data_IF_327099249624
#
_entry.id   IF_327099249624
#
_cell.length_a   1.000
_cell.length_b   1.000
_cell.length_c   1.000
_cell.angle_alpha   90.00
_cell.angle_beta   90.00
_cell.angle_gamma   90.00
#
_symmetry.space_group_name_H-M   'P 1'
#
loop_
_entity.id
_entity.type
_entity.pdbx_description
1 polymer ?
#
# COMPACT_ATOMS: atom_id res chain seq x y z
N UNK A 1 -45.58 10.28 -1.66
CA UNK A 1 -45.12 8.97 -0.77
C UNK A 1 -44.49 7.80 -1.94
N UNK A 2 -43.42 8.24 -1.54
CA UNK A 2 -41.83 7.66 -2.06
C UNK A 2 -42.01 6.25 -1.22
N UNK A 3 -42.09 5.37 -1.74
CA UNK A 3 -42.33 4.03 -0.93
C UNK A 3 -40.47 3.71 -0.78
N UNK A 4 -39.76 3.80 0.43
CA UNK A 4 -38.96 2.98 0.94
C UNK A 4 -38.38 1.65 0.22
N UNK A 5 -38.02 1.48 -1.14
CA UNK A 5 -37.53 0.11 -1.37
C UNK A 5 -36.79 -0.29 -0.06
N UNK A 6 -37.15 -1.37 0.24
CA UNK A 6 -36.25 -2.11 1.51
C UNK A 6 -35.67 -2.80 0.85
N UNK A 7 -34.28 -1.86 1.19
CA UNK A 7 -32.82 -2.38 0.71
C UNK A 7 -31.92 -3.13 1.42
N UNK A 8 -32.71 -4.58 1.36
CA UNK A 8 -32.20 -5.89 1.73
C UNK A 8 -30.63 -5.77 2.17
N UNK A 9 -30.34 -5.36 3.38
CA UNK A 9 -28.78 -5.16 3.93
C UNK A 9 -28.34 -6.63 3.32
N UNK A 10 -27.16 -6.54 2.77
CA UNK A 10 -26.48 -8.32 2.31
C UNK A 10 -26.09 -8.48 3.50
N UNK A 11 -26.21 -10.08 3.65
CA UNK A 11 -26.14 -11.05 4.71
C UNK A 11 -25.20 -10.47 5.43
N UNK A 12 -23.86 -10.54 4.62
CA UNK A 12 -21.82 -9.91 4.99
C UNK A 12 -22.10 -8.63 6.02
N UNK A 13 -23.03 -8.04 5.81
CA UNK A 13 -23.23 -6.32 6.32
C UNK A 13 -23.87 -6.80 7.76
N UNK A 14 -24.73 -7.63 8.11
CA UNK A 14 -25.37 -8.01 9.28
C UNK A 14 -24.37 -8.73 9.81
N UNK A 15 -23.50 -9.46 9.83
CA UNK A 15 -22.73 -10.55 10.04
C UNK A 15 -21.17 -10.15 10.29
N UNK A 16 -20.57 -8.97 9.60
CA UNK A 16 -19.62 -8.29 9.67
C UNK A 16 -19.91 -6.69 9.72
N UNK A 17 -20.31 -6.29 10.71
CA UNK A 17 -20.37 -4.69 10.95
C UNK A 17 -19.65 -3.68 10.71
N UNK A 18 -17.90 -4.17 10.87
CA UNK A 18 -16.56 -3.60 10.85
C UNK A 18 -16.11 -3.47 9.07
N UNK A 19 -16.72 -4.43 8.16
CA UNK A 19 -17.05 -4.56 6.84
C UNK A 19 -17.48 -3.67 5.97
N UNK A 20 -18.56 -3.23 6.54
CA UNK A 20 -20.09 -1.99 6.47
C UNK A 20 -19.42 -0.69 5.92
N UNK A 21 -18.64 -0.57 7.23
CA UNK A 21 -17.94 0.70 7.83
C UNK A 21 -16.82 1.03 6.48
N UNK A 22 -15.80 -0.03 6.09
CA UNK A 22 -14.81 -0.32 5.50
C UNK A 22 -15.62 0.02 3.96
N UNK A 23 -16.46 -0.64 3.47
CA UNK A 23 -16.66 -0.73 2.15
C UNK A 23 -17.58 0.37 1.73
N UNK A 24 -17.68 1.33 2.54
CA UNK A 24 -18.67 2.53 2.73
C UNK A 24 -17.43 3.79 2.75
N UNK A 25 -16.46 3.40 3.30
CA UNK A 25 -15.50 4.31 3.23
C UNK A 25 -14.71 4.14 2.10
N UNK A 26 -14.68 2.97 1.23
CA UNK A 26 -14.10 2.76 0.08
C UNK A 26 -14.69 3.63 -1.14
N UNK A 27 -16.27 3.07 -1.15
CA UNK A 27 -17.22 3.55 -2.11
C UNK A 27 -16.99 5.11 -2.32
N UNK A 28 -17.02 5.88 -0.83
CA UNK A 28 -16.59 7.34 -0.57
C UNK A 28 -15.32 7.98 -1.17
N UNK A 29 -14.21 7.27 -0.55
CA UNK A 29 -12.51 7.46 -1.15
C UNK A 29 -13.14 7.40 -2.87
N UNK A 30 -13.37 6.34 -3.74
CA UNK A 30 -13.21 6.31 -5.13
C UNK A 30 -14.22 7.40 -5.60
N UNK A 31 -15.28 7.78 -5.20
CA UNK A 31 -16.31 8.95 -5.54
C UNK A 31 -15.67 10.17 -5.42
N UNK A 32 -14.38 9.96 -4.41
CA UNK A 32 -13.82 11.85 -4.57
C UNK A 32 -12.35 11.34 -5.50
N UNK A 33 -12.03 10.25 -6.44
CA UNK A 33 -11.31 10.13 -7.12
C UNK A 33 -12.33 10.73 -8.70
N UNK A 34 -11.81 11.81 -9.41
CA UNK A 34 -12.24 12.07 -10.89
C UNK A 34 -12.83 11.48 -11.52
N UNK A 35 -13.36 10.40 -11.72
CA UNK A 35 -13.77 9.53 -12.09
C UNK A 35 -15.46 9.76 -12.75
N UNK A 36 -16.21 8.46 -13.52
CA UNK A 36 -17.13 9.42 -14.15
C UNK A 36 -17.57 8.58 -12.73
N UNK A 37 -18.98 9.45 -12.85
CA UNK A 37 -19.87 8.38 -11.84
C UNK A 37 -20.30 6.81 -11.94
N UNK A 38 -20.77 7.07 -13.46
CA UNK A 38 -20.80 5.79 -13.92
C UNK A 38 -20.04 4.51 -13.81
N UNK A 39 -18.52 5.08 -13.26
CA UNK A 39 -18.01 3.47 -12.77
C UNK A 39 -18.10 3.47 -11.29
N UNK A 40 -18.64 4.37 -10.62
CA UNK A 40 -18.14 4.34 -9.12
C UNK A 40 -19.01 2.94 -8.67
N UNK A 41 -18.15 2.30 -7.82
CA UNK A 41 -18.22 0.62 -7.09
C UNK A 41 -20.00 1.44 -6.27
N UNK A 42 -21.10 0.11 -6.21
CA UNK A 42 -22.06 0.23 -5.32
C UNK A 42 -21.69 -0.64 -4.06
N UNK A 43 -22.21 -0.41 -3.04
CA UNK A 43 -21.46 -0.94 -1.73
C UNK A 43 -22.06 -2.71 -1.59
N UNK A 44 -23.15 -2.72 -2.35
CA UNK A 44 -24.24 -4.00 -2.20
C UNK A 44 -23.33 -5.66 -3.14
N UNK A 45 -22.96 -4.33 -4.57
CA UNK A 45 -22.19 -4.97 -5.26
C UNK A 45 -20.50 -5.74 -4.73
N UNK A 46 -20.33 -5.02 -4.11
CA UNK A 46 -18.66 -4.75 -3.18
C UNK A 46 -19.04 -5.81 -2.01
N UNK A 47 -20.19 -5.79 -1.35
CA UNK A 47 -20.36 -6.99 -0.17
C UNK A 47 -20.76 -8.36 -0.61
N UNK A 48 -21.63 -8.39 -2.28
CA UNK A 48 -21.90 -9.86 -2.86
C UNK A 48 -20.69 -10.33 -3.15
N UNK A 49 -19.55 -9.51 -3.71
CA UNK A 49 -18.33 -9.78 -3.73
C UNK A 49 -17.25 -11.14 -3.07
N UNK A 50 -17.56 -10.60 -1.67
CA UNK A 50 -16.89 -11.67 -0.58
C UNK A 50 -18.02 -12.33 0.11
N UNK A 51 -19.19 -12.27 -0.56
CA UNK A 51 -20.11 -13.32 0.04
C UNK A 51 -19.93 -14.82 -1.03
N UNK A 52 -19.35 -14.44 -1.96
CA UNK A 52 -18.77 -15.67 -3.05
C UNK A 52 -17.91 -16.45 -2.01
N UNK A 53 -17.71 -17.69 -1.91
CA UNK A 53 -16.37 -18.33 -1.52
C UNK A 53 -15.74 -18.59 -2.95
N UNK A 54 -15.87 -17.84 -3.52
CA UNK A 54 -14.70 -17.91 -4.99
C UNK A 54 -13.23 -17.88 -4.43
N UNK A 55 -13.72 -19.44 -4.08
CA UNK A 55 -11.54 -20.27 -4.41
C UNK A 55 -12.26 -19.74 -6.06
N UNK A 56 -11.51 -18.59 -6.26
CA UNK A 56 -11.45 -18.62 -7.87
C UNK A 56 -9.78 -19.62 -8.58
N UNK A 57 -10.39 -20.66 -8.68
CA UNK A 57 -9.92 -21.59 -9.47
C UNK A 57 -9.52 -20.70 -10.19
N UNK A 58 -8.02 -20.40 -10.62
CA UNK A 58 -8.00 -19.84 -12.49
C UNK A 58 -8.65 -20.86 -13.19
N UNK A 59 -8.90 -20.36 -14.26
CA UNK A 59 -9.71 -20.96 -15.18
C UNK A 59 -8.54 -21.48 -16.57
N UNK A 60 -7.50 -22.29 -15.82
CA UNK A 60 -6.34 -22.77 -16.32
C UNK A 60 -6.23 -24.27 -15.58
N UNK A 61 -7.47 -24.60 -16.19
CA UNK A 61 -7.34 -26.09 -16.20
C UNK A 61 -6.91 -26.93 -17.14
N UNK A 62 -6.64 -26.20 -18.53
CA UNK A 62 -6.04 -26.74 -19.60
C UNK A 62 -4.90 -26.40 -19.80
N UNK A 63 -4.19 -27.72 -20.24
CA UNK A 63 -2.55 -27.39 -20.29
C UNK A 63 -2.60 -26.37 -21.47
N UNK A 64 -1.62 -25.34 -21.38
CA UNK A 64 -1.57 -24.57 -22.14
C UNK A 64 -0.27 -25.43 -23.78
N UNK A 65 -1.13 -25.53 -24.56
CA UNK A 65 -0.22 -25.87 -25.76
C UNK A 65 0.28 -24.72 -26.76
N UNK A 66 1.73 -24.68 -26.90
CA UNK A 66 2.11 -23.72 -27.67
C UNK A 66 2.05 -23.90 -29.29
N UNK A 67 1.65 -23.82 -29.90
CA UNK A 67 1.22 -24.23 -31.15
C UNK A 67 1.75 -23.14 -31.92
N UNK A 68 2.18 -23.46 -33.19
CA UNK A 68 2.43 -22.54 -34.34
C UNK A 68 1.39 -21.89 -34.82
N UNK A 69 1.25 -20.97 -35.41
CA UNK A 69 0.08 -20.20 -36.03
C UNK A 69 -0.50 -20.81 -37.47
N UNK A 70 0.57 -21.19 -38.19
CA UNK A 70 0.48 -21.94 -39.62
C UNK A 70 -0.20 -23.80 -39.02
N UNK A 71 -0.20 -24.07 -37.82
CA UNK A 71 -0.92 -25.49 -37.36
C UNK A 71 -2.32 -24.85 -36.76
N UNK A 72 -2.61 -23.92 -36.38
CA UNK A 72 -4.16 -23.79 -36.59
C UNK A 72 -5.17 -23.59 -37.55
N UNK A 73 -6.69 -23.60 -37.14
CA UNK A 73 -7.67 -23.58 -38.18
C UNK A 73 -8.02 -22.31 -38.70
N UNK A 74 -8.41 -21.81 -40.03
CA UNK A 74 -8.20 -20.84 -40.29
C UNK A 74 -9.23 -20.09 -39.30
N UNK A 75 -9.95 -20.22 -38.93
CA UNK A 75 -10.99 -19.52 -37.60
C UNK A 75 -10.27 -19.06 -36.73
N UNK A 76 -9.50 -20.06 -36.28
CA UNK A 76 -8.58 -18.81 -35.14
C UNK A 76 -7.59 -18.54 -35.49
N UNK A 77 -6.83 -18.00 -36.48
CA UNK A 77 -5.74 -17.38 -36.94
C UNK A 77 -6.67 -15.87 -37.05
N UNK A 78 -7.67 -15.97 -37.53
CA UNK A 78 -8.75 -14.41 -37.75
C UNK A 78 -8.76 -14.00 -36.21
N UNK A 79 -9.26 -14.55 -35.50
CA UNK A 79 -9.72 -14.22 -34.36
C UNK A 79 -8.97 -13.68 -33.14
N UNK A 80 -7.81 -13.47 -33.22
CA UNK A 80 -6.52 -13.12 -32.68
C UNK A 80 -6.73 -11.51 -33.37
N UNK A 81 -7.02 -10.74 -32.72
CA UNK A 81 -7.01 -9.25 -33.12
C UNK A 81 -5.60 -8.82 -32.92
N UNK A 82 -4.85 -8.54 -33.35
CA UNK A 82 -3.22 -8.06 -32.97
C UNK A 82 -3.42 -7.50 -32.49
N UNK A 83 -2.77 -6.88 -30.95
CA UNK A 83 -2.53 -5.89 -29.97
C UNK A 83 -2.70 -4.49 -30.62
N UNK A 84 -3.15 -3.50 -29.98
CA UNK A 84 -4.08 -2.24 -30.79
C UNK A 84 -2.28 -1.69 -30.85
N UNK A 85 -1.69 -1.63 -31.85
CA UNK A 85 -0.30 -0.50 -32.47
C UNK A 85 -0.49 0.48 -31.83
N UNK A 86 -1.09 0.88 -30.53
CA UNK A 86 -1.19 2.48 -30.13
C UNK A 86 -0.34 3.21 -29.88
N UNK A 87 1.15 2.91 -30.97
CA UNK A 87 2.25 4.10 -31.60
C UNK A 87 2.82 3.86 -32.67
N UNK A 88 2.11 3.69 -33.67
CA UNK A 88 2.22 3.52 -35.54
C UNK A 88 2.29 4.31 -36.09
N UNK A 89 1.81 5.57 -35.86
CA UNK A 89 1.23 7.00 -36.50
C UNK A 89 1.85 8.12 -37.45
N UNK A 90 3.42 7.69 -36.44
CA UNK A 90 3.98 9.17 -36.67
C UNK A 90 5.66 8.88 -36.64
N UNK A 91 6.20 7.99 -36.81
CA UNK A 91 7.73 7.24 -36.99
C UNK A 91 8.01 6.09 -37.87
N UNK A 92 7.72 6.38 -39.34
CA UNK A 92 8.53 5.51 -40.40
C UNK A 92 9.59 5.17 -39.70
N UNK A 93 10.02 3.97 -39.04
CA UNK A 93 11.16 3.20 -38.72
C UNK A 93 11.28 2.23 -39.41
N UNK A 94 11.63 2.32 -40.83
CA UNK A 94 12.24 1.51 -41.41
C UNK A 94 13.45 1.10 -40.73
N UNK A 95 13.03 -0.63 -40.10
CA UNK A 95 13.75 -1.33 -39.13
C UNK A 95 15.37 -1.15 -39.93
N UNK A 96 16.16 0.04 -39.41
CA UNK A 96 17.85 -0.11 -39.38
C UNK A 96 18.06 -1.81 -39.83
N UNK A 97 18.62 -2.41 -40.64
CA UNK A 97 19.28 -3.51 -40.14
C UNK A 97 20.78 -3.21 -40.01
N UNK A 98 20.98 -2.85 -38.34
CA UNK A 98 22.08 -2.73 -37.96
C UNK A 98 22.32 -4.27 -37.18
N UNK A 99 23.72 -4.42 -37.85
CA UNK A 99 24.00 -5.85 -37.44
C UNK A 99 24.70 -5.62 -35.75
N UNK A 100 23.93 -6.21 -34.89
CA UNK A 100 24.02 -5.82 -33.60
C UNK A 100 25.56 -5.91 -33.15
N UNK A 101 26.28 -4.80 -33.13
CA UNK A 101 27.46 -4.61 -32.44
C UNK A 101 27.82 -5.44 -31.68
N UNK A 102 28.45 -6.56 -31.73
CA UNK A 102 28.47 -7.42 -30.85
C UNK A 102 29.94 -6.87 -29.30
N UNK A 103 30.04 -6.19 -29.81
CA UNK A 103 31.12 -5.18 -28.83
C UNK A 103 30.98 -3.51 -28.76
N UNK A 104 30.82 -3.57 -27.44
CA UNK A 104 30.27 -1.80 -27.09
C UNK A 104 31.55 -1.10 -27.31
N UNK A 105 31.17 0.29 -28.04
CA UNK A 105 32.16 1.25 -28.51
C UNK A 105 33.09 1.93 -27.43
N UNK A 106 34.56 2.12 -27.64
CA UNK A 106 34.71 2.55 -26.00
C UNK A 106 34.06 4.05 -25.60
N UNK A 107 33.16 4.39 -26.49
CA UNK A 107 32.75 5.86 -25.92
C UNK A 107 31.11 5.24 -24.74
N UNK A 108 30.85 4.14 -25.55
CA UNK A 108 29.61 3.43 -24.40
C UNK A 108 30.34 2.86 -23.59
N UNK A 109 31.40 2.42 -23.52
CA UNK A 109 32.20 1.87 -22.27
C UNK A 109 32.71 2.94 -21.23
N UNK A 110 32.77 4.15 -21.72
CA UNK A 110 33.15 5.19 -20.89
C UNK A 110 32.11 5.89 -20.47
N UNK A 111 30.84 5.73 -21.23
CA UNK A 111 29.49 6.54 -20.42
C UNK A 111 29.22 5.06 -19.27
N UNK A 112 29.26 3.95 -19.63
CA UNK A 112 28.52 2.94 -18.61
C UNK A 112 29.40 2.83 -17.26
N UNK A 113 30.60 3.34 -17.20
CA UNK A 113 31.63 3.96 -16.31
C UNK A 113 30.92 5.25 -15.39
N UNK A 114 30.48 5.79 -15.97
CA UNK A 114 29.53 6.93 -15.11
C UNK A 114 28.57 7.11 -14.71
N UNK A 115 27.34 6.10 -14.84
CA UNK A 115 25.72 6.11 -14.86
C UNK A 115 25.70 5.39 -13.36
N UNK A 116 25.29 6.79 -12.76
CA UNK A 116 24.98 6.42 -11.40
C UNK A 116 23.70 6.37 -11.72
N UNK A 117 23.02 4.92 -11.14
CA UNK A 117 21.32 4.84 -11.45
C UNK A 117 20.60 5.30 -10.23
N UNK A 118 19.51 6.58 -11.41
CA UNK A 118 18.94 7.31 -9.93
C UNK A 118 17.64 6.14 -9.98
N UNK A 119 17.28 6.27 -8.79
CA UNK A 119 15.57 5.52 -8.54
C UNK A 119 15.22 6.86 -8.43
N UNK A 120 13.75 7.05 -8.61
CA UNK A 120 13.15 7.87 -8.36
C UNK A 120 11.71 7.53 -7.71
N UNK A 121 11.17 7.91 -7.12
CA UNK A 121 10.12 7.91 -5.95
C UNK A 121 9.04 6.74 -6.62
N UNK A 122 7.63 6.24 -5.50
CA UNK A 122 7.18 4.84 -5.90
C UNK A 122 6.48 5.51 -6.80
N UNK A 123 5.46 5.09 -7.93
CA UNK A 123 4.34 4.78 -8.38
C UNK A 123 3.14 5.96 -7.79
N UNK A 124 2.82 5.60 -6.52
CA UNK A 124 2.15 5.92 -5.59
C UNK A 124 2.55 6.82 -4.66
N UNK A 125 3.32 7.91 -5.03
CA UNK A 125 3.54 9.49 -4.55
C UNK A 125 3.50 10.43 -5.65
N UNK A 126 2.71 11.14 -5.67
CA UNK A 126 2.83 12.59 -6.41
C UNK A 126 4.12 13.02 -7.02
N UNK A 127 4.56 13.21 -8.24
CA UNK A 127 5.75 13.82 -8.45
C UNK A 127 6.91 14.78 -7.89
N UNK A 128 5.72 15.90 -7.04
CA UNK A 128 6.64 17.33 -6.54
C UNK A 128 7.03 16.39 -5.06
N UNK A 129 7.20 15.60 -4.94
CA UNK A 129 7.58 14.53 -3.09
C UNK A 129 8.76 13.82 -3.71
N UNK A 130 8.40 13.54 -5.21
CA UNK A 130 9.68 12.53 -5.41
C UNK A 130 10.98 12.51 -4.95
N UNK A 131 11.85 12.20 -4.45
CA UNK A 131 13.50 12.30 -3.59
C UNK A 131 13.90 11.50 -4.98
N UNK A 132 14.87 11.91 -5.14
CA UNK A 132 16.14 11.50 -5.71
C UNK A 132 16.97 10.58 -4.88
N UNK A 133 16.67 9.15 -5.30
CA UNK A 133 17.87 8.33 -4.23
C UNK A 133 18.71 7.82 -5.58
N UNK A 134 19.90 8.08 -4.68
CA UNK A 134 21.22 7.02 -5.51
C UNK A 134 21.68 6.14 -4.90
N UNK A 135 21.81 4.95 -6.10
CA UNK A 135 21.61 3.74 -6.07
C UNK A 135 22.70 3.34 -4.87
N UNK A 136 23.54 3.74 -3.92
CA UNK A 136 24.54 3.51 -3.37
C UNK A 136 23.37 3.27 -1.60
N UNK A 137 22.91 3.93 -1.86
CA UNK A 137 21.34 3.99 -0.39
C UNK A 137 20.34 2.76 -0.26
N UNK A 138 20.28 2.25 -1.78
CA UNK A 138 19.07 1.46 -1.95
C UNK A 138 18.69 0.13 -1.32
N UNK A 139 19.70 -0.64 -0.62
CA UNK A 139 20.37 -1.23 0.14
C UNK A 139 20.18 -1.68 1.67
N UNK A 140 19.86 -0.04 1.95
CA UNK A 140 19.09 0.12 3.13
C UNK A 140 17.58 0.33 3.20
N UNK A 141 16.65 -0.37 2.51
CA UNK A 141 15.31 -0.47 2.91
C UNK A 141 15.52 -0.59 4.27
N UNK A 142 15.63 -0.37 5.32
CA UNK A 142 14.95 -0.83 6.43
C UNK A 142 13.78 -0.63 7.26
N UNK A 143 13.65 -2.16 7.50
CA UNK A 143 12.62 -2.96 7.79
C UNK A 143 11.73 -1.87 8.90
N UNK A 144 10.89 -2.10 8.31
CA UNK A 144 9.72 -1.14 8.84
C UNK A 144 9.56 -1.63 10.75
N UNK A 145 9.62 -3.04 10.30
CA UNK A 145 9.61 -3.90 11.78
C UNK A 145 11.35 -3.35 12.43
N UNK A 146 11.99 -3.24 12.20
CA UNK A 146 13.04 -3.21 13.04
C UNK A 146 12.87 -1.38 13.74
N UNK A 147 12.57 -0.75 12.31
CA UNK A 147 12.75 0.66 13.24
C UNK A 147 11.19 0.79 14.80
N UNK A 148 10.37 0.21 14.58
CA UNK A 148 9.37 -0.38 15.37
C UNK A 148 9.69 -0.58 16.69
N UNK A 149 10.95 -2.12 16.24
CA UNK A 149 10.89 -2.58 17.41
C UNK A 149 12.31 -1.29 18.11
N UNK A 150 13.15 -0.93 17.55
CA UNK A 150 14.00 -0.03 18.34
C UNK A 150 13.72 1.34 19.17
N UNK A 151 12.23 1.94 18.11
CA UNK A 151 11.52 2.69 19.39
C UNK A 151 10.36 2.34 20.21
N UNK A 152 10.02 0.68 20.09
CA UNK A 152 9.35 0.07 21.40
C UNK A 152 10.30 -0.08 22.53
N UNK A 153 11.67 -0.58 22.02
CA UNK A 153 13.05 -0.64 23.25
C UNK A 153 12.99 0.34 24.02
N UNK A 154 13.17 1.87 23.25
CA UNK A 154 13.55 2.88 24.06
C UNK A 154 11.93 3.44 24.92
N UNK A 155 11.02 3.15 24.17
CA UNK A 155 9.62 3.38 25.50
C UNK A 155 9.39 2.62 26.33
N UNK A 156 10.05 1.21 26.36
CA UNK A 156 9.89 0.17 27.40
C UNK A 156 10.73 0.90 28.51
N UNK A 157 12.10 1.16 27.82
CA UNK A 157 13.28 1.72 28.97
C UNK A 157 13.20 3.13 30.16
N UNK A 158 12.17 3.82 28.93
CA UNK A 158 11.45 5.00 29.36
C UNK A 158 10.28 4.97 30.68
N UNK A 159 9.37 3.96 30.25
CA UNK A 159 8.00 3.34 30.88
C UNK A 159 9.22 2.67 32.44
N UNK A 160 10.01 2.03 32.03
CA UNK A 160 10.54 1.10 33.43
C UNK A 160 10.89 2.19 34.14
N UNK A 161 11.64 3.66 33.98
CA UNK A 161 12.51 4.56 34.53
C UNK A 161 11.08 4.95 35.61
N UNK A 162 10.42 5.06 34.54
CA UNK A 162 8.99 6.34 35.07
C UNK A 162 8.29 5.62 36.06
N UNK A 163 8.59 4.37 36.03
CA UNK A 163 8.05 3.38 36.97
C UNK A 163 8.27 3.47 38.52
N UNK A 164 10.01 3.47 38.35
CA UNK A 164 10.81 3.17 39.49
C UNK A 164 10.72 4.73 39.74
N UNK A 165 10.74 5.84 39.51
CA UNK A 165 11.05 6.80 40.00
C UNK A 165 9.36 6.69 40.58
N UNK A 166 8.04 6.05 40.02
CA UNK A 166 6.66 6.28 40.97
C UNK A 166 6.76 5.40 42.14
N UNK A 167 7.24 4.23 42.24
CA UNK A 167 7.34 3.39 43.47
C UNK A 167 7.97 3.98 44.43
N UNK A 168 9.17 5.02 44.39
CA UNK A 168 10.06 5.80 45.64
C UNK A 168 9.38 7.00 45.71
N UNK A 169 7.95 7.64 44.39
CA UNK A 169 7.41 8.67 45.29
C UNK A 169 6.12 8.24 45.46
N UNK A 170 5.78 6.99 45.14
CA UNK A 170 4.20 6.88 45.67
C UNK A 170 3.84 7.04 46.79
N UNK A 171 4.60 6.26 48.06
CA UNK A 171 4.37 7.24 49.54
C UNK A 171 4.19 8.37 50.20
N UNK A 172 5.18 9.06 49.46
CA UNK A 172 5.15 10.79 49.63
C UNK A 172 4.14 11.33 49.22
N UNK A 173 3.93 11.10 47.39
CA UNK A 173 2.74 11.17 46.91
C UNK A 173 1.31 11.40 47.66
N UNK A 174 1.11 9.86 47.80
CA UNK A 174 -0.27 9.48 48.81
C UNK A 174 -0.13 10.24 50.31
N UNK A 175 0.45 10.24 50.58
CA UNK A 175 0.57 11.05 51.90
C UNK A 175 0.38 12.47 51.52
N UNK A 176 0.98 13.12 50.79
CA UNK A 176 0.67 14.55 50.21
C UNK A 176 -0.78 15.05 50.23
N UNK A 177 -0.93 13.89 48.72
CA UNK A 177 -2.64 13.37 48.77
C UNK A 177 -3.62 13.38 50.09
N UNK A 178 -3.27 12.71 50.82
CA UNK A 178 -3.92 12.63 52.07
C UNK A 178 -4.13 14.03 53.21
N UNK A 179 -2.78 14.91 53.07
CA UNK A 179 -2.75 16.00 53.83
C UNK A 179 -3.79 16.75 53.19
N UNK A 180 -3.50 17.48 51.50
CA UNK A 180 -4.83 18.09 51.26
C UNK A 180 -6.03 17.68 51.35
N UNK A 181 -6.83 16.42 51.05
CA UNK A 181 -7.67 16.06 51.26
C UNK A 181 -8.16 15.74 52.87
N UNK A 182 -7.76 16.22 53.40
CA UNK A 182 -8.04 16.19 54.77
C UNK A 182 -7.72 17.73 55.84
N UNK A 183 -7.12 18.67 54.82
CA UNK A 183 -6.98 20.16 54.43
C UNK A 183 -5.85 20.26 56.43
N UNK A 184 -4.95 19.74 56.32
CA UNK A 184 -3.75 19.11 57.47
C UNK A 184 -2.89 20.03 56.99
N UNK A 185 -2.20 20.46 58.09
CA UNK A 185 -0.59 21.47 57.45
C UNK A 185 0.48 20.39 57.26
N UNK A 186 1.61 21.01 56.39
CA UNK A 186 2.64 19.80 56.14
C UNK A 186 3.60 19.91 57.42
N UNK A 187 4.21 18.93 58.04
CA UNK A 187 4.87 18.63 58.48
C UNK A 187 5.83 19.29 58.55
N UNK A 188 6.92 19.85 59.53
CA UNK A 188 7.59 21.36 59.31
C UNK A 188 9.21 19.97 58.64
N UNK A 189 9.56 19.37 59.19
CA UNK A 189 10.87 18.18 58.24
C UNK A 189 10.34 17.89 57.04
N UNK A 190 8.98 18.19 56.71
CA UNK A 190 9.19 18.05 55.05
C UNK A 190 9.41 18.81 54.26
N UNK A 191 9.04 20.05 54.58
CA UNK A 191 9.91 21.34 54.21
C UNK A 191 11.51 21.99 54.22
N UNK A 192 11.94 20.92 52.99
CA UNK A 192 13.20 21.48 52.48
C UNK A 192 13.33 22.44 51.45
#
# INVERSE_FOLDING_TARGET
>A
KIEAEDSIEPEMFIEFPSIKEETLAFCEFVKNLDGSPDDNPEPTTLASLFAGTHEAQPPVSTPINVVELINLPYELRNSVKEPPKLLRDKQSLTDSTSIPRVTKSNAARKQEKNFERFHYGAWYIPPKQWKVIRSDNVNKLNNKNEINDVKMKSYKELMENLNDQMKETHGYNAFMEFLQNKNKQVPKFMKF
#
